data_IF_069822791843
#
_entry.id   IF_069822791843
#
_cell.length_a   1.000
_cell.length_b   1.000
_cell.length_c   1.000
_cell.angle_alpha   90.00
_cell.angle_beta   90.00
_cell.angle_gamma   90.00
#
_symmetry.space_group_name_H-M   'P 1'
#
loop_
_entity.id
_entity.type
_entity.pdbx_description
1 polymer ?
#
# COMPACT_ATOMS: atom_id res chain seq x y z
N UNK A 1 5.91 10.29 -19.07
CA UNK A 1 4.82 9.38 -18.85
C UNK A 1 5.25 7.91 -18.54
N UNK A 2 4.67 7.71 -17.32
CA UNK A 2 5.37 5.88 -16.33
C UNK A 2 4.88 5.08 -17.50
N UNK A 3 6.02 3.99 -17.62
CA UNK A 3 5.72 2.83 -18.21
C UNK A 3 4.95 1.69 -17.26
N UNK A 4 4.72 2.11 -16.45
CA UNK A 4 4.05 1.52 -15.34
C UNK A 4 2.49 0.64 -15.78
N UNK A 5 2.50 -0.49 -16.12
CA UNK A 5 1.69 -1.13 -16.95
C UNK A 5 -0.32 -0.89 -16.03
N UNK A 6 -0.47 -0.53 -16.68
CA UNK A 6 -2.23 -0.07 -15.89
C UNK A 6 -3.27 -1.53 -15.22
N UNK A 7 -3.67 -1.90 -13.99
CA UNK A 7 -4.87 -2.68 -14.19
C UNK A 7 -6.34 -2.05 -14.52
N UNK A 8 -6.86 -3.04 -14.65
CA UNK A 8 -8.83 -2.98 -14.81
C UNK A 8 -8.77 -2.21 -13.16
N UNK A 9 -9.31 -1.34 -13.25
CA UNK A 9 -10.11 -1.05 -11.68
C UNK A 9 -10.84 -1.45 -11.27
N UNK A 10 -11.07 -2.11 -10.57
CA UNK A 10 -12.80 -3.10 -9.89
C UNK A 10 -14.12 -2.33 -9.89
N UNK A 11 -14.79 -2.87 -10.09
CA UNK A 11 -16.30 -2.06 -10.26
C UNK A 11 -16.36 -1.18 -8.43
N UNK A 12 -15.98 -1.99 -7.94
CA UNK A 12 -16.00 -2.12 -5.85
C UNK A 12 -15.35 -0.65 -5.62
N UNK A 13 -14.05 -0.25 -6.30
CA UNK A 13 -13.41 0.91 -6.25
C UNK A 13 -14.14 2.17 -6.73
N UNK A 14 -14.62 3.15 -5.44
CA UNK A 14 -14.22 4.20 -5.29
C UNK A 14 -13.35 5.25 -4.84
N UNK A 15 -12.87 6.14 -5.65
CA UNK A 15 -11.34 6.75 -5.39
C UNK A 15 -11.82 8.08 -4.71
N UNK A 16 -12.88 8.47 -4.84
CA UNK A 16 -13.36 9.80 -4.55
C UNK A 16 -13.87 9.73 -3.00
N UNK A 17 -14.19 8.27 -2.80
CA UNK A 17 -14.97 7.98 -1.28
C UNK A 17 -14.01 7.48 -0.59
N UNK A 18 -12.48 7.27 -0.76
CA UNK A 18 -11.52 6.57 -0.31
C UNK A 18 -11.10 7.32 1.06
N UNK A 19 -10.74 6.41 1.94
CA UNK A 19 -10.27 6.61 3.38
C UNK A 19 -9.27 5.35 3.43
N UNK A 20 -8.31 5.65 4.31
CA UNK A 20 -7.77 4.65 4.97
C UNK A 20 -8.01 4.60 6.58
N UNK A 21 -8.46 3.25 7.22
CA UNK A 21 -8.46 2.41 8.13
C UNK A 21 -6.90 2.32 8.68
N UNK A 22 -6.51 2.68 9.78
CA UNK A 22 -4.92 2.52 10.80
C UNK A 22 -5.73 1.33 12.08
N UNK A 23 -5.88 0.15 12.21
CA UNK A 23 -6.48 -0.57 12.62
C UNK A 23 -5.75 -2.10 13.41
N UNK A 24 -7.20 -2.50 14.28
CA UNK A 24 -6.40 -3.71 15.18
C UNK A 24 -5.61 -4.06 16.35
N UNK A 25 -4.74 -4.19 16.22
CA UNK A 25 -3.67 -4.18 17.69
C UNK A 25 -2.82 -2.99 18.07
N UNK A 26 -4.06 -1.57 18.00
CA UNK A 26 -3.08 -0.11 18.19
C UNK A 26 -3.79 0.27 19.58
N UNK A 27 -3.08 1.38 19.87
CA UNK A 27 -3.67 1.99 21.04
C UNK A 27 -5.20 3.04 20.45
N UNK A 28 -4.47 3.78 19.21
CA UNK A 28 -5.64 4.65 18.76
C UNK A 28 -5.80 4.40 17.73
N UNK A 29 -6.94 4.30 17.08
CA UNK A 29 -7.64 3.43 15.55
C UNK A 29 -7.55 4.72 14.93
N UNK A 30 -7.14 4.77 13.90
CA UNK A 30 -6.91 5.98 12.64
C UNK A 30 -7.92 5.86 11.94
N UNK A 31 -8.77 7.33 11.06
CA UNK A 31 -9.32 6.96 9.71
C UNK A 31 -8.40 8.58 8.97
N UNK A 32 -7.58 8.14 7.88
CA UNK A 32 -7.38 9.48 7.58
C UNK A 32 -7.68 9.24 6.12
N UNK A 33 -7.94 10.72 5.24
CA UNK A 33 -8.48 11.17 4.52
C UNK A 33 -7.05 11.33 3.28
N UNK A 34 -7.22 11.87 2.23
CA UNK A 34 -6.15 11.92 1.02
C UNK A 34 -6.00 13.33 1.65
N UNK A 35 -6.84 14.20 1.94
CA UNK A 35 -6.31 15.92 2.48
C UNK A 35 -5.49 15.29 3.64
N UNK A 36 -6.21 14.72 4.75
CA UNK A 36 -5.60 14.20 5.74
C UNK A 36 -3.84 13.78 5.85
N UNK A 37 -3.17 12.89 4.91
CA UNK A 37 -2.16 12.64 4.20
C UNK A 37 -1.54 13.56 3.61
N UNK A 38 -1.92 14.55 2.88
CA UNK A 38 -1.34 15.69 2.56
C UNK A 38 -0.74 16.37 3.57
N UNK A 39 -1.53 16.43 4.73
CA UNK A 39 -1.31 17.25 5.73
C UNK A 39 0.26 16.73 6.57
N UNK A 40 0.50 15.41 6.11
CA UNK A 40 1.66 15.29 6.73
C UNK A 40 3.04 14.89 6.30
N UNK A 41 4.42 14.83 6.24
CA UNK A 41 5.67 14.89 6.23
C UNK A 41 5.47 13.97 4.79
N UNK A 42 6.06 13.97 4.06
CA UNK A 42 6.08 13.42 2.74
C UNK A 42 7.37 12.81 2.55
N UNK A 43 7.59 12.26 1.74
CA UNK A 43 9.08 11.88 1.12
C UNK A 43 9.00 11.36 -0.06
N UNK A 44 10.06 11.55 -0.99
CA UNK A 44 9.69 11.31 -2.05
C UNK A 44 10.90 10.29 -2.49
N UNK A 45 11.04 9.02 -3.33
CA UNK A 45 11.82 8.07 -3.53
C UNK A 45 12.09 8.17 -5.26
N UNK A 46 12.94 7.23 -5.82
CA UNK A 46 13.08 6.90 -7.34
C UNK A 46 13.42 5.52 -7.13
N UNK A 47 12.58 4.66 -7.72
CA UNK A 47 13.10 3.13 -8.10
C UNK A 47 12.46 2.32 -8.99
N UNK A 48 13.10 1.47 -9.44
CA UNK A 48 12.62 0.12 -10.80
C UNK A 48 11.12 -0.31 -9.94
N UNK A 49 10.53 -0.35 -10.60
CA UNK A 49 9.40 -1.61 -10.84
C UNK A 49 9.36 -2.58 -11.55
N UNK A 50 9.91 -4.02 -10.90
CA UNK A 50 9.93 -5.27 -11.64
C UNK A 50 8.47 -6.09 -11.08
N UNK A 51 7.93 -6.44 -12.19
CA UNK A 51 6.77 -7.34 -12.38
C UNK A 51 7.43 -9.24 -12.25
N UNK A 52 6.54 -9.63 -12.03
CA UNK A 52 6.45 -11.25 -11.98
C UNK A 52 5.93 -11.99 -13.56
N UNK A 53 4.79 -10.88 -13.65
CA UNK A 53 4.39 -10.95 -15.21
C UNK A 53 5.93 -10.66 -16.57
N UNK A 54 6.25 -10.43 -15.80
CA UNK A 54 8.19 -10.21 -16.51
C UNK A 54 8.20 -8.98 -17.31
N UNK A 55 7.66 -7.90 -16.90
CA UNK A 55 7.77 -6.26 -17.44
C UNK A 55 8.66 -5.61 -16.02
N UNK A 56 9.10 -4.38 -16.72
CA UNK A 56 9.98 -3.58 -15.44
C UNK A 56 9.83 -2.16 -15.90
N UNK A 57 9.08 -1.62 -15.27
CA UNK A 57 9.23 0.08 -15.34
C UNK A 57 9.95 0.73 -14.61
N UNK A 58 11.11 1.57 -15.39
CA UNK A 58 12.43 2.04 -14.37
C UNK A 58 11.98 3.34 -14.29
N UNK A 59 12.87 3.52 -13.21
CA UNK A 59 12.81 5.70 -12.82
C UNK A 59 11.25 5.70 -12.45
N UNK A 60 10.56 5.12 -11.90
CA UNK A 60 9.27 5.45 -10.96
C UNK A 60 9.84 6.52 -10.44
N UNK A 61 9.15 7.44 -10.17
CA UNK A 61 9.54 8.61 -8.84
C UNK A 61 7.79 8.81 -7.90
N UNK A 62 7.99 8.25 -6.64
CA UNK A 62 6.93 8.03 -5.91
C UNK A 62 6.97 9.12 -4.66
N UNK A 63 6.13 9.56 -4.58
CA UNK A 63 6.14 10.89 -3.46
C UNK A 63 5.14 10.12 -2.70
N UNK A 64 4.70 10.48 -1.29
CA UNK A 64 3.49 9.89 -0.40
C UNK A 64 3.99 9.98 1.19
N UNK A 65 3.36 9.60 2.03
CA UNK A 65 4.09 9.38 3.39
C UNK A 65 4.45 8.06 4.01
N UNK A 66 5.41 8.25 5.11
CA UNK A 66 6.09 7.13 5.55
C UNK A 66 4.51 6.39 6.16
N UNK A 67 4.49 5.08 6.26
CA UNK A 67 3.92 4.27 7.42
C UNK A 67 4.16 4.21 8.27
N UNK A 68 5.16 4.12 8.64
CA UNK A 68 5.91 4.52 9.85
C UNK A 68 5.30 5.30 10.80
N UNK A 69 5.18 6.91 9.56
CA UNK A 69 4.16 7.99 10.63
C UNK A 69 2.96 7.58 10.63
N UNK A 70 2.23 7.20 10.41
CA UNK A 70 1.29 6.52 10.71
C UNK A 70 0.99 5.63 11.81
N UNK A 71 1.77 4.88 11.77
CA UNK A 71 1.58 3.50 13.03
C UNK A 71 2.25 4.44 13.99
N UNK A 72 3.41 5.35 13.90
CA UNK A 72 3.51 5.95 15.61
C UNK A 72 2.17 7.01 15.77
N UNK A 73 1.10 7.45 15.41
CA UNK A 73 0.12 8.08 15.89
C UNK A 73 -0.94 6.87 16.08
N UNK A 74 -0.76 5.84 15.35
CA UNK A 74 -1.59 4.91 16.07
C UNK A 74 -1.64 4.21 17.12
N UNK A 75 -0.09 4.60 17.53
CA UNK A 75 0.61 3.77 19.21
C UNK A 75 0.51 2.44 18.50
N UNK A 76 1.10 1.37 17.86
CA UNK A 76 1.04 -0.06 18.16
C UNK A 76 1.00 -0.77 19.60
N UNK A 77 -0.39 -1.51 19.80
CA UNK A 77 0.55 -2.48 20.77
C UNK A 77 1.21 -2.89 20.93
N UNK A 78 1.41 -3.19 22.49
CA UNK A 78 3.33 -3.90 21.89
C UNK A 78 3.29 -5.62 21.29
N UNK A 79 2.21 -6.37 21.41
CA UNK A 79 1.93 -7.72 20.66
C UNK A 79 2.16 -7.60 19.57
N UNK A 80 1.37 -6.32 18.95
CA UNK A 80 1.83 -6.42 17.46
C UNK A 80 2.56 -6.46 16.65
N UNK A 81 3.24 -7.63 15.81
CA UNK A 81 4.21 -8.04 15.67
C UNK A 81 4.30 -7.98 13.59
N UNK A 82 2.98 -7.68 12.78
CA UNK A 82 2.62 -7.72 11.40
C UNK A 82 1.37 -7.31 11.60
N UNK A 83 1.36 -6.79 9.84
CA UNK A 83 -0.21 -5.76 9.62
C UNK A 83 -0.48 -6.62 8.09
N UNK A 84 -1.88 -6.72 8.09
CA UNK A 84 -2.48 -7.13 7.26
C UNK A 84 -3.03 -5.61 5.93
N UNK A 85 -2.30 -5.61 4.82
CA UNK A 85 -3.03 -4.16 4.04
C UNK A 85 -3.66 -4.90 3.26
N UNK A 86 -4.86 -3.94 3.19
CA UNK A 86 -6.37 -4.18 2.29
C UNK A 86 -5.97 -3.47 1.44
N UNK A 87 -6.54 -4.01 0.20
CA UNK A 87 -7.12 -3.33 -1.07
C UNK A 87 -8.72 -2.56 -0.67
N UNK A 88 -9.04 -2.07 -1.41
CA UNK A 88 -10.66 -1.37 -1.45
C UNK A 88 -11.31 -2.64 -2.35
N UNK A 89 -11.11 -2.97 -3.11
CA UNK A 89 -11.59 -4.22 -3.75
C UNK A 89 -12.10 -5.45 -2.81
N UNK A 90 -11.47 -4.99 -1.19
CA UNK A 90 -11.82 -6.27 -0.35
C UNK A 90 -11.14 -8.11 -1.07
N UNK A 91 -10.60 -8.09 -2.46
CA UNK A 91 -9.74 -8.96 -2.90
C UNK A 91 -8.55 -9.31 -2.46
N UNK A 92 -7.78 -8.27 -2.44
CA UNK A 92 -5.70 -7.93 -2.27
C UNK A 92 -6.09 -7.71 -0.81
N UNK A 93 -4.91 -8.72 -0.30
CA UNK A 93 -4.74 -8.28 0.64
C UNK A 93 -3.36 -8.51 0.81
N UNK A 94 -2.20 -8.07 1.38
CA UNK A 94 -0.35 -8.44 1.16
C UNK A 94 -0.58 -7.95 3.09
N UNK A 95 0.39 -9.42 3.57
CA UNK A 95 0.81 -8.93 4.75
C UNK A 95 2.21 -8.83 4.71
N UNK A 96 2.72 -8.24 5.82
CA UNK A 96 3.39 -7.71 6.48
C UNK A 96 4.85 -7.59 8.05
N UNK A 97 5.70 -7.71 7.96
CA UNK A 97 6.31 -7.90 9.52
C UNK A 97 5.92 -6.70 9.55
N UNK A 98 5.55 -5.68 10.66
CA UNK A 98 5.88 -4.19 11.05
C UNK A 98 6.77 -3.47 10.90
N UNK A 99 8.15 -3.94 11.38
CA UNK A 99 9.35 -3.58 11.12
C UNK A 99 9.48 -3.19 9.27
N UNK A 100 8.97 -3.99 8.63
CA UNK A 100 9.49 -3.37 7.14
C UNK A 100 8.57 -2.98 6.50
N UNK A 101 7.15 -2.63 6.70
CA UNK A 101 6.00 -2.08 6.89
C UNK A 101 6.37 -0.60 6.98
N UNK A 102 6.83 -0.38 7.94
CA UNK A 102 6.97 1.10 8.80
C UNK A 102 8.18 1.70 7.58
N UNK A 103 8.83 1.27 6.85
CA UNK A 103 9.88 1.87 5.95
C UNK A 103 9.04 2.22 4.92
N UNK A 104 8.05 1.70 4.24
CA UNK A 104 7.34 1.75 3.33
C UNK A 104 6.41 2.85 2.96
N UNK A 105 6.68 3.27 1.80
CA UNK A 105 5.35 4.38 1.62
C UNK A 105 3.99 4.41 1.12
N UNK A 106 3.09 4.87 1.69
CA UNK A 106 1.85 5.38 0.94
C UNK A 106 1.87 6.09 0.34
N UNK A 107 1.96 5.97 -1.08
CA UNK A 107 2.37 7.34 -2.32
C UNK A 107 0.87 7.66 -2.59
N UNK A 108 0.98 8.89 -3.10
CA UNK A 108 -0.03 9.57 -3.22
C UNK A 108 0.13 10.30 -4.42
N UNK A 109 1.55 10.34 -4.93
CA UNK A 109 1.64 11.02 -6.65
C UNK A 109 2.94 9.93 -7.15
N UNK A 110 2.75 10.16 -8.06
CA UNK A 110 3.47 9.08 -9.18
C UNK A 110 3.90 10.52 -10.21
N UNK A 111 5.53 10.34 -10.55
CA UNK A 111 6.38 11.32 -11.39
C UNK A 111 5.80 12.63 -11.24
N UNK A 112 5.38 13.31 -10.28
CA UNK A 112 5.01 14.62 -9.93
C UNK A 112 3.73 14.85 -10.00
N UNK A 113 2.75 13.99 -10.61
CA UNK A 113 1.42 13.96 -10.50
C UNK A 113 0.71 13.32 -9.78
N UNK A 114 -0.64 13.38 -9.44
CA UNK A 114 -1.36 12.48 -8.41
C UNK A 114 -1.67 11.26 -9.14
N UNK A 115 -1.64 10.35 -8.04
CA UNK A 115 -1.49 8.78 -8.18
C UNK A 115 -2.84 8.58 -9.26
N UNK A 116 -2.62 8.20 -10.41
CA UNK A 116 -3.46 7.54 -11.65
C UNK A 116 -4.61 6.44 -10.76
N UNK A 117 -5.75 6.52 -10.92
CA UNK A 117 -6.20 5.17 -10.41
C UNK A 117 -6.32 3.69 -10.62
N UNK A 118 -5.60 3.96 -11.77
CA UNK A 118 -5.37 2.46 -13.07
C UNK A 118 -4.00 2.39 -12.02
N UNK A 119 -3.62 3.08 -11.73
CA UNK A 119 -1.76 2.70 -10.94
C UNK A 119 -2.16 2.68 -9.36
N UNK A 120 -3.57 2.64 -8.39
CA UNK A 120 -3.53 2.40 -7.49
C UNK A 120 -4.00 3.95 -6.45
N UNK A 121 -4.48 4.61 -7.12
CA UNK A 121 -5.12 6.16 -6.51
C UNK A 121 -6.20 5.72 -6.07
N UNK A 122 -6.03 6.44 -5.11
CA UNK A 122 -5.85 8.18 -4.47
C UNK A 122 -4.56 7.56 -3.46
N UNK A 123 -4.59 6.39 -3.02
CA UNK A 123 -3.55 6.01 -2.40
C UNK A 123 -2.61 4.36 -2.41
N UNK A 124 -1.85 4.52 -2.73
CA UNK A 124 -0.57 2.73 -3.12
C UNK A 124 0.19 2.66 -1.99
N UNK A 125 0.40 1.73 -1.28
CA UNK A 125 1.61 0.93 -0.66
C UNK A 125 2.69 0.60 -2.12
N UNK A 126 3.94 1.30 -1.37
CA UNK A 126 4.92 0.94 -2.18
C UNK A 126 5.89 0.56 -1.22
N UNK A 127 6.15 -0.58 -1.37
CA UNK A 127 7.99 -0.91 -0.53
C UNK A 127 8.99 -0.03 -1.15
N UNK A 128 9.85 0.25 -0.11
CA UNK A 128 11.02 1.14 -0.43
C UNK A 128 12.53 -0.44 -0.24
N UNK A 129 12.33 -1.13 0.04
CA UNK A 129 13.14 -2.19 0.08
C UNK A 129 13.02 -3.16 -1.08
N UNK A 130 13.83 -4.34 -1.11
CA UNK A 130 13.90 -5.49 -1.85
C UNK A 130 11.95 -5.61 -1.35
N UNK A 131 11.56 -6.05 -2.71
CA UNK A 131 10.36 -6.79 -2.65
C UNK A 131 9.58 -7.23 -3.81
N UNK A 132 8.54 -7.94 -3.82
CA UNK A 132 8.17 -8.07 -5.09
C UNK A 132 6.44 -7.18 -5.64
N UNK A 133 6.44 -7.20 -6.71
CA UNK A 133 5.36 -6.38 -6.85
C UNK A 133 4.28 -6.10 -6.58
N UNK A 134 3.59 -7.79 -6.00
CA UNK A 134 2.38 -8.02 -5.74
C UNK A 134 2.49 -7.48 -3.86
N UNK A 135 3.85 -6.94 -3.39
CA UNK A 135 3.49 -6.43 -2.31
C UNK A 135 3.70 -5.06 -2.42
N UNK A 136 2.82 -4.30 -3.68
CA UNK A 136 2.71 -3.03 -3.36
C UNK A 136 1.13 -3.44 -4.06
N UNK A 137 0.51 -2.54 -2.58
CA UNK A 137 -1.06 -2.71 -2.48
C UNK A 137 -1.53 -0.94 -3.75
N UNK A 138 -2.38 -1.55 -4.41
CA UNK A 138 -3.65 -0.95 -4.80
C UNK A 138 -4.88 -0.32 -4.25
N UNK A 139 -5.18 1.06 -3.31
CA UNK A 139 -6.53 1.51 -3.67
C UNK A 139 -6.41 0.85 -2.03
N UNK A 140 -5.03 1.28 -1.41
CA UNK A 140 -5.19 0.80 0.10
C UNK A 140 -6.03 1.24 1.00
N UNK A 141 -7.13 0.54 1.73
CA UNK A 141 -8.16 0.98 2.46
C UNK A 141 -8.24 0.45 3.92
N UNK A 142 -6.98 0.16 4.42
CA UNK A 142 -6.59 -0.82 5.48
C UNK A 142 -5.52 -1.12 5.86
N UNK A 143 -4.73 -0.72 6.81
CA UNK A 143 -3.67 -1.32 7.79
C UNK A 143 -3.89 -2.03 9.47
N UNK A 144 -4.18 -2.83 9.37
CA UNK A 144 -4.81 -3.45 10.12
C UNK A 144 -3.47 -4.33 11.13
N UNK A 145 -3.33 -3.90 12.48
CA UNK A 145 -2.44 -4.27 12.61
C UNK A 145 -2.62 -5.82 13.78
N UNK A 146 -1.84 -6.78 13.63
CA UNK A 146 -2.13 -8.41 14.52
C UNK A 146 -1.15 -8.62 15.33
N UNK A 147 -1.32 -9.48 15.98
CA UNK A 147 0.12 -10.68 16.47
C UNK A 147 0.45 -11.46 16.51
N UNK A 148 0.23 -12.23 15.21
CA UNK A 148 1.15 -12.95 14.15
C UNK A 148 0.78 -13.20 12.91
N UNK A 149 1.40 -13.65 12.19
CA UNK A 149 1.39 -13.68 10.56
C UNK A 149 -0.37 -14.38 10.22
N UNK A 150 -0.97 -13.18 9.04
CA UNK A 150 -2.44 -13.38 8.33
C UNK A 150 -1.88 -14.76 7.73
N UNK A 151 -1.57 -15.37 7.88
CA UNK A 151 -1.51 -16.06 6.06
C UNK A 151 -2.74 -16.56 5.42
N UNK A 152 -3.48 -16.88 5.78
CA UNK A 152 -5.05 -17.49 5.76
C UNK A 152 -5.84 -16.25 4.70
N UNK A 153 -5.72 -14.83 5.19
CA UNK A 153 -6.15 -13.69 4.45
C UNK A 153 -4.96 -13.03 3.47
N UNK A 154 -3.61 -13.38 3.06
CA UNK A 154 -2.71 -12.88 2.15
C UNK A 154 -2.93 -13.19 0.94
N UNK A 155 -3.85 -12.82 -0.05
CA UNK A 155 -4.12 -13.07 -0.98
C UNK A 155 -3.11 -13.08 -2.38
N UNK A 156 -2.21 -11.83 -1.81
CA UNK A 156 -1.69 -11.03 -3.02
C UNK A 156 -0.36 -11.67 -3.78
N UNK A 157 -0.06 -12.58 -3.22
CA UNK A 157 0.76 -13.47 -3.82
C UNK A 157 0.23 -14.36 -4.60
N UNK A 158 -0.55 -15.16 -4.40
CA UNK A 158 -1.72 -15.97 -5.17
C UNK A 158 -2.16 -15.38 -6.26
N UNK A 159 -3.23 -13.83 -6.47
CA UNK A 159 -3.49 -13.66 -7.00
C UNK A 159 -2.79 -13.52 -8.06
N UNK A 160 -1.49 -12.51 -7.99
CA UNK A 160 -0.45 -12.23 -8.57
C UNK A 160 0.12 -13.13 -9.45
N UNK A 161 0.41 -14.54 -9.04
CA UNK A 161 0.75 -15.45 -10.02
C UNK A 161 -0.62 -16.22 -10.79
N UNK A 162 -1.43 -15.81 -10.30
CA UNK A 162 -2.76 -16.63 -11.52
C UNK A 162 -2.58 -15.62 -12.57
N UNK A 163 -2.14 -14.67 -12.80
CA UNK A 163 -1.88 -13.85 -13.85
C UNK A 163 -0.75 -14.45 -14.98
N UNK A 164 0.05 -15.41 -14.39
CA UNK A 164 1.23 -15.65 -15.04
C UNK A 164 1.26 -17.22 -15.94
N UNK A 165 0.13 -17.98 -15.51
CA UNK A 165 -0.36 -19.33 -15.99
C UNK A 165 -0.94 -19.04 -17.29
#
# INVERSE_FOLDING_TARGET
MSDLEPHDVPDDVDADAWGLGVTGAVERELTVDVAGLEGLPTETFTADFACVEGWVAEDLTWRGVRVGDLLERAEPAASATHALVRAMDGAYACSYPIERLSEAVLAIELDGAPLPVEHGGPARLVPTGEADCWESVKWVAEIELVDAPPDEEDTAKAIALSRVE
#
